data_IF_939998252632
#
_entry.id   IF_939998252632
#
_cell.length_a   1.000
_cell.length_b   1.000
_cell.length_c   1.000
_cell.angle_alpha   90.00
_cell.angle_beta   90.00
_cell.angle_gamma   90.00
#
_symmetry.space_group_name_H-M   'P 1'
#
loop_
_entity.id
_entity.type
_entity.pdbx_description
1 polymer ?
#
# COMPACT_ATOMS: atom_id res chain seq x y z
N UNK A 1 43.69 1.83 -27.85
CA UNK A 1 43.58 2.50 -26.97
C UNK A 1 41.49 2.52 -27.81
N UNK A 2 40.98 2.31 -27.70
CA UNK A 2 39.99 3.21 -26.61
C UNK A 2 38.62 1.20 -26.37
N UNK A 3 39.06 0.45 -25.11
CA UNK A 3 38.32 -0.59 -24.80
C UNK A 3 36.62 -0.01 -24.41
N UNK A 4 36.22 0.54 -24.96
CA UNK A 4 34.36 0.68 -24.73
C UNK A 4 33.55 -0.35 -24.12
N UNK A 5 34.27 -0.31 -22.28
CA UNK A 5 33.45 -1.49 -21.92
C UNK A 5 32.02 -0.49 -21.19
N UNK A 6 31.17 -1.06 -22.38
CA UNK A 6 29.70 -0.43 -22.47
C UNK A 6 29.56 -1.26 -21.01
N UNK A 7 29.38 -0.11 -20.16
CA UNK A 7 28.63 0.06 -18.69
C UNK A 7 27.96 -1.10 -18.64
N UNK A 8 27.64 -2.01 -17.85
CA UNK A 8 26.29 -2.96 -17.37
C UNK A 8 25.64 -1.89 -16.40
N UNK A 9 24.57 -1.23 -17.35
CA UNK A 9 23.49 0.20 -16.38
C UNK A 9 22.80 -0.78 -15.76
N UNK A 10 22.67 -2.33 -15.15
CA UNK A 10 22.36 -2.78 -14.25
C UNK A 10 22.49 -4.38 -13.78
N UNK A 11 22.55 -4.82 -12.39
CA UNK A 11 23.02 -5.94 -11.85
C UNK A 11 22.00 -6.85 -11.41
N UNK A 12 20.80 -5.77 -10.88
CA UNK A 12 19.83 -6.83 -10.62
C UNK A 12 18.93 -7.33 -11.96
N UNK A 13 18.76 -8.42 -11.56
CA UNK A 13 18.34 -8.71 -12.76
C UNK A 13 16.72 -8.96 -13.24
N UNK A 14 15.88 -7.89 -12.65
CA UNK A 14 14.77 -7.55 -12.67
C UNK A 14 14.55 -6.01 -13.08
N UNK A 15 13.65 -5.93 -13.99
CA UNK A 15 13.51 -4.31 -14.55
C UNK A 15 11.94 -4.36 -13.83
N UNK A 16 11.66 -4.63 -12.99
CA UNK A 16 10.42 -3.78 -12.42
C UNK A 16 10.15 -2.72 -11.67
N UNK A 17 11.03 -1.84 -11.58
CA UNK A 17 10.90 -0.32 -10.62
C UNK A 17 11.80 0.42 -11.99
N UNK A 18 11.76 1.82 -11.67
CA UNK A 18 12.64 2.94 -12.04
C UNK A 18 13.83 3.05 -11.23
N UNK A 19 13.63 2.62 -10.01
CA UNK A 19 14.84 2.64 -8.83
C UNK A 19 15.68 1.92 -9.52
N UNK A 20 17.09 2.26 -9.25
CA UNK A 20 18.63 1.64 -9.60
C UNK A 20 19.06 0.80 -8.95
N UNK A 21 19.79 0.20 -8.86
CA UNK A 21 20.60 -0.78 -8.02
C UNK A 21 21.38 -0.11 -6.89
N UNK A 22 21.95 1.06 -7.35
CA UNK A 22 22.26 1.83 -5.91
C UNK A 22 20.96 2.50 -4.99
N UNK A 23 19.58 2.56 -5.47
CA UNK A 23 18.43 2.97 -4.43
C UNK A 23 17.89 1.55 -3.46
N UNK A 24 18.23 0.96 -4.42
CA UNK A 24 17.40 -0.20 -3.86
C UNK A 24 18.81 -1.33 -3.07
N UNK A 25 19.79 -0.75 -3.00
CA UNK A 25 21.02 -0.78 -2.19
C UNK A 25 20.64 -0.26 -0.83
N UNK A 26 20.88 1.24 -1.13
CA UNK A 26 20.64 1.42 -0.01
C UNK A 26 19.53 1.29 0.86
N UNK A 27 18.55 1.32 0.05
CA UNK A 27 17.16 1.04 1.19
C UNK A 27 17.38 -0.22 1.94
N UNK A 28 17.93 -1.04 1.80
CA UNK A 28 18.32 -2.35 2.63
C UNK A 28 19.35 -2.45 3.32
N UNK A 29 20.63 -2.05 3.04
CA UNK A 29 21.69 -2.01 3.06
C UNK A 29 22.48 -0.45 3.72
N UNK A 30 22.07 0.35 3.60
CA UNK A 30 22.43 1.47 3.17
C UNK A 30 23.57 2.16 2.68
N UNK A 31 24.33 3.31 2.55
CA UNK A 31 24.88 3.97 2.16
C UNK A 31 26.47 3.58 2.11
N UNK A 32 26.61 2.85 3.30
CA UNK A 32 28.40 2.78 3.65
C UNK A 32 28.40 1.23 3.02
N UNK A 33 27.37 0.76 3.19
CA UNK A 33 27.61 -0.89 2.29
C UNK A 33 27.51 -1.02 0.68
N UNK A 34 26.70 0.19 0.07
CA UNK A 34 26.75 0.58 -1.65
C UNK A 34 28.29 1.10 -1.58
N UNK A 35 28.94 2.12 -0.98
CA UNK A 35 30.19 2.04 -1.24
C UNK A 35 30.90 1.48 -1.16
N UNK A 36 30.96 0.11 -0.11
CA UNK A 36 31.92 -0.63 0.22
C UNK A 36 31.59 -2.41 -0.91
N UNK A 37 30.65 -2.01 -1.67
CA UNK A 37 30.05 -2.39 -3.14
C UNK A 37 30.81 -1.97 -4.18
N UNK A 38 30.95 -0.78 -4.23
CA UNK A 38 31.88 -0.01 -5.33
C UNK A 38 33.37 -0.21 -4.71
N UNK A 39 33.95 -0.14 -3.99
CA UNK A 39 35.30 -0.84 -3.38
C UNK A 39 35.53 -1.95 -3.40
N UNK A 40 34.56 -2.76 -3.76
CA UNK A 40 34.52 -4.76 -3.98
C UNK A 40 34.93 -4.71 -5.58
N UNK A 41 34.17 -3.62 -6.78
CA UNK A 41 34.11 -4.06 -8.03
C UNK A 41 35.25 -3.29 -8.48
N UNK A 42 35.92 -2.62 -7.43
CA UNK A 42 37.61 -2.05 -8.34
C UNK A 42 38.24 -3.48 -8.18
N UNK A 43 38.61 -4.18 -7.24
CA UNK A 43 38.95 -5.15 -7.42
C UNK A 43 38.63 -6.46 -8.06
N UNK A 44 39.46 -7.04 -9.08
CA UNK A 44 39.46 -7.81 -10.32
C UNK A 44 38.68 -9.36 -10.35
N UNK A 45 38.06 -9.69 -8.89
CA UNK A 45 37.63 -10.72 -8.72
C UNK A 45 36.53 -11.77 -7.91
N UNK A 46 35.64 -10.28 -7.92
CA UNK A 46 34.71 -10.30 -7.11
C UNK A 46 32.87 -10.55 -8.02
N UNK A 47 33.10 -10.39 -9.36
CA UNK A 47 31.92 -10.85 -10.06
C UNK A 47 30.78 -11.40 -9.95
N UNK A 48 31.17 -12.95 -9.65
CA UNK A 48 30.01 -13.66 -9.62
C UNK A 48 29.29 -13.53 -7.80
N UNK A 49 30.62 -13.33 -6.73
CA UNK A 49 29.42 -12.88 -5.51
C UNK A 49 28.83 -11.95 -5.63
N UNK A 50 28.98 -11.11 -6.43
CA UNK A 50 28.47 -9.82 -6.31
C UNK A 50 27.11 -10.07 -6.97
N UNK A 51 26.88 -10.68 -8.07
CA UNK A 51 25.75 -10.92 -8.65
C UNK A 51 24.92 -11.88 -7.69
N UNK A 52 25.43 -12.12 -6.88
CA UNK A 52 24.77 -13.18 -6.43
C UNK A 52 23.92 -12.24 -4.85
N UNK A 53 24.50 -11.41 -4.45
CA UNK A 53 23.82 -10.57 -3.59
C UNK A 53 23.14 -9.58 -4.11
N UNK A 54 23.36 -9.21 -5.38
CA UNK A 54 22.18 -8.20 -6.01
C UNK A 54 21.12 -9.39 -6.19
N UNK A 55 21.03 -10.52 -6.83
CA UNK A 55 19.85 -11.21 -6.74
C UNK A 55 18.92 -11.58 -5.25
N UNK A 56 19.75 -11.68 -4.36
CA UNK A 56 19.15 -11.70 -3.04
C UNK A 56 18.63 -10.25 -2.89
N UNK A 57 19.04 -9.02 -3.11
CA UNK A 57 18.38 -8.26 -3.07
C UNK A 57 17.18 -7.78 -3.72
N UNK A 58 16.94 -8.39 -5.05
CA UNK A 58 16.16 -7.81 -6.08
C UNK A 58 14.84 -8.57 -5.99
N UNK A 59 15.74 -10.11 -5.36
CA UNK A 59 14.03 -10.93 -4.93
C UNK A 59 13.06 -10.50 -4.05
N UNK A 60 14.21 -9.96 -3.13
CA UNK A 60 13.63 -9.26 -1.81
C UNK A 60 12.69 -7.73 -2.01
N UNK A 61 13.33 -6.96 -3.19
CA UNK A 61 12.80 -6.16 -3.53
C UNK A 61 11.31 -6.15 -4.55
N UNK A 62 10.97 -7.56 -5.30
CA UNK A 62 10.06 -7.42 -5.99
C UNK A 62 9.02 -8.19 -5.28
N UNK A 63 9.51 -8.62 -3.81
CA UNK A 63 8.64 -9.36 -2.94
C UNK A 63 7.92 -8.05 -2.54
N UNK A 64 8.72 -6.37 -1.79
CA UNK A 64 8.07 -5.61 -1.26
C UNK A 64 7.20 -4.92 -1.75
N UNK A 65 7.22 -4.77 -3.59
CA UNK A 65 6.46 -4.04 -4.54
C UNK A 65 5.71 -4.79 -5.01
N UNK A 66 5.63 -5.93 -5.02
CA UNK A 66 4.32 -6.95 -5.80
C UNK A 66 3.57 -7.19 -4.74
N UNK A 67 2.40 -6.79 -4.64
CA UNK A 67 1.54 -6.90 -3.28
C UNK A 67 0.75 -8.77 -3.69
N UNK A 68 0.73 -8.95 -5.14
CA UNK A 68 0.35 -10.21 -5.47
C UNK A 68 1.15 -11.29 -5.18
N UNK A 69 2.41 -11.18 -5.32
CA UNK A 69 3.58 -12.02 -4.83
C UNK A 69 3.87 -12.51 -3.44
N UNK A 70 3.93 -10.74 -3.00
CA UNK A 70 3.80 -10.59 -1.68
C UNK A 70 2.58 -11.49 -0.75
N UNK A 71 1.67 -11.52 -1.27
CA UNK A 71 0.23 -11.94 -0.57
C UNK A 71 0.30 -13.77 -1.10
N UNK A 72 1.15 -14.11 -1.60
CA UNK A 72 0.74 -15.56 -2.26
C UNK A 72 1.99 -15.99 -0.92
N UNK A 73 3.51 -15.64 -0.62
CA UNK A 73 3.95 -15.74 0.31
C UNK A 73 3.70 -15.44 1.72
N UNK A 74 2.42 -14.99 1.72
CA UNK A 74 1.66 -14.72 3.58
C UNK A 74 0.62 -16.14 4.00
N UNK A 75 -0.09 -16.21 2.54
CA UNK A 75 -0.70 -17.35 2.48
C UNK A 75 0.05 -18.20 2.60
N UNK A 76 0.77 -19.11 1.68
CA UNK A 76 1.72 -20.04 1.47
C UNK A 76 3.11 -20.62 2.31
N UNK A 77 2.84 -20.87 3.85
CA UNK A 77 4.00 -21.42 4.58
C UNK A 77 5.43 -21.82 3.83
N UNK A 78 4.80 -23.04 2.57
CA UNK A 78 5.86 -23.68 2.32
C UNK A 78 6.66 -22.59 0.87
N UNK A 79 5.94 -22.09 0.30
CA UNK A 79 6.67 -21.53 -0.32
C UNK A 79 7.20 -19.94 0.20
N UNK A 80 7.07 -19.25 1.48
CA UNK A 80 7.92 -18.73 2.16
C UNK A 80 8.72 -19.16 2.55
N UNK A 81 8.86 -20.45 3.29
CA UNK A 81 9.94 -21.09 4.15
C UNK A 81 10.86 -21.20 2.84
N UNK A 82 10.28 -21.70 1.53
CA UNK A 82 11.09 -21.96 0.36
C UNK A 82 12.04 -20.82 0.22
N UNK A 83 11.34 -19.86 0.03
CA UNK A 83 11.75 -18.27 -0.47
C UNK A 83 13.30 -18.10 0.37
N UNK A 84 12.93 -17.70 1.95
CA UNK A 84 14.09 -17.28 2.77
C UNK A 84 15.06 -18.36 2.84
N UNK A 85 14.75 -20.04 2.75
CA UNK A 85 15.92 -20.67 2.92
C UNK A 85 16.67 -20.59 1.32
N UNK A 86 16.34 -20.39 0.34
CA UNK A 86 16.90 -19.66 -1.07
C UNK A 86 17.65 -18.79 -0.45
N UNK A 87 17.56 -17.79 -0.07
CA UNK A 87 18.17 -16.63 0.25
C UNK A 87 19.44 -16.63 0.69
N UNK A 88 19.08 -17.13 2.22
CA UNK A 88 20.11 -17.52 3.30
C UNK A 88 21.08 -18.57 2.80
N UNK A 89 20.60 -19.54 1.73
CA UNK A 89 21.72 -20.42 0.81
C UNK A 89 22.98 -19.72 -0.09
N UNK A 90 21.84 -18.77 -0.65
CA UNK A 90 22.57 -17.81 -1.71
C UNK A 90 23.76 -17.00 -0.95
N UNK A 91 23.07 -16.38 -0.04
CA UNK A 91 23.95 -15.63 0.89
C UNK A 91 25.08 -16.31 1.49
N UNK A 92 25.18 -17.36 1.98
CA UNK A 92 26.07 -18.36 2.47
C UNK A 92 27.46 -18.64 1.09
N UNK A 93 26.71 -18.75 0.01
CA UNK A 93 27.55 -18.97 -0.87
C UNK A 93 28.47 -17.70 -1.24
N UNK A 94 28.14 -17.01 -0.87
CA UNK A 94 28.77 -15.13 -1.37
C UNK A 94 29.49 -14.92 -0.14
N UNK A 95 29.89 -15.85 1.03
CA UNK A 95 30.48 -16.14 2.26
C UNK A 95 31.39 -17.05 2.36
N UNK A 96 31.09 -18.31 1.51
CA UNK A 96 32.15 -19.08 1.19
C UNK A 96 33.51 -18.48 0.02
N UNK A 97 32.49 -17.93 -0.67
CA UNK A 97 33.88 -16.85 -1.73
C UNK A 97 34.33 -15.75 -1.44
N UNK A 98 33.81 -15.20 0.32
CA UNK A 98 34.71 -13.70 0.70
C UNK A 98 36.69 -14.28 0.51
N UNK A 99 36.63 -15.74 0.90
CA UNK A 99 38.04 -15.44 0.87
C UNK A 99 38.71 -14.90 1.68
N UNK A 100 38.06 -14.83 3.22
CA UNK A 100 38.53 -13.75 4.53
C UNK A 100 38.39 -12.41 4.24
N UNK A 101 37.87 -11.65 3.10
CA UNK A 101 38.09 -10.39 2.81
C UNK A 101 37.04 -9.62 3.73
N UNK A 102 37.16 -8.67 4.79
CA UNK A 102 36.86 -8.38 5.97
C UNK A 102 35.58 -7.51 5.53
N UNK A 103 35.91 -6.87 3.78
CA UNK A 103 35.08 -6.01 3.44
C UNK A 103 33.61 -6.82 3.29
N UNK A 104 33.82 -7.40 2.40
CA UNK A 104 32.55 -8.89 2.09
C UNK A 104 31.97 -9.74 2.89
N UNK A 105 32.88 -9.86 3.87
CA UNK A 105 32.17 -10.48 5.51
C UNK A 105 31.33 -9.30 6.07
N UNK A 106 31.58 -8.02 5.78
CA UNK A 106 31.11 -7.14 6.75
C UNK A 106 29.70 -6.78 5.60
N UNK A 107 29.65 -6.96 4.66
CA UNK A 107 28.53 -6.84 3.24
C UNK A 107 27.28 -8.42 3.70
N UNK A 108 28.13 -9.44 3.29
CA UNK A 108 27.43 -10.45 3.78
C UNK A 108 26.62 -10.24 4.86
N UNK A 109 26.97 -9.85 6.20
CA UNK A 109 26.74 -9.67 7.71
C UNK A 109 25.18 -8.81 7.83
N UNK A 110 25.14 -7.61 7.35
CA UNK A 110 24.28 -6.18 6.86
C UNK A 110 23.72 -7.19 5.73
N UNK A 111 23.88 -7.84 4.77
CA UNK A 111 22.59 -8.81 3.93
C UNK A 111 22.36 -9.71 4.81
N UNK A 112 22.05 -10.48 5.42
CA UNK A 112 21.69 -11.52 6.41
C UNK A 112 20.76 -10.78 7.07
N UNK A 113 20.94 -9.51 8.22
CA UNK A 113 20.54 -8.94 8.38
C UNK A 113 19.21 -8.29 8.18
N UNK A 114 19.66 -7.88 6.74
CA UNK A 114 18.12 -7.46 5.41
C UNK A 114 17.17 -8.63 5.44
N UNK A 115 17.87 -9.70 5.10
CA UNK A 115 16.89 -11.20 5.31
C UNK A 115 15.84 -11.14 6.07
N UNK A 116 16.68 -11.34 7.95
CA UNK A 116 15.95 -11.53 8.60
C UNK A 116 15.02 -10.25 8.63
N UNK A 117 15.34 -9.08 8.92
CA UNK A 117 14.32 -8.19 8.80
C UNK A 117 13.00 -7.96 7.90
N UNK A 118 13.43 -9.03 6.75
CA UNK A 118 12.29 -9.00 5.50
C UNK A 118 11.49 -10.23 6.16
N UNK A 119 12.14 -11.86 6.54
CA UNK A 119 11.43 -12.70 7.45
C UNK A 119 10.30 -12.07 8.26
N UNK A 120 11.17 -11.42 8.92
CA UNK A 120 10.32 -10.80 10.34
C UNK A 120 8.84 -9.99 9.98
N UNK A 121 9.06 -9.02 9.12
CA UNK A 121 8.40 -8.21 8.02
C UNK A 121 6.81 -8.90 7.63
N UNK A 122 7.39 -10.18 7.12
CA UNK A 122 6.18 -11.17 6.80
C UNK A 122 5.36 -11.94 8.13
N UNK A 123 6.18 -12.18 8.75
CA UNK A 123 5.51 -12.61 9.84
C UNK A 123 4.10 -11.73 11.02
N UNK A 124 4.81 -10.33 10.73
CA UNK A 124 4.32 -9.20 11.43
C UNK A 124 3.17 -9.01 10.80
N UNK A 125 3.29 -9.21 9.35
CA UNK A 125 2.24 -8.89 8.89
C UNK A 125 1.06 -10.16 8.98
N UNK A 126 1.36 -11.54 8.76
CA UNK A 126 0.36 -12.35 9.18
C UNK A 126 -0.09 -12.27 10.04
N UNK A 127 0.60 -11.67 11.43
CA UNK A 127 -0.01 -11.67 12.85
C UNK A 127 -1.22 -10.90 12.78
N UNK A 128 -1.05 -9.60 12.14
CA UNK A 128 -1.60 -8.10 12.29
C UNK A 128 -2.79 -8.69 11.54
N UNK A 129 -2.59 -9.32 10.18
CA UNK A 129 -4.00 -9.64 9.17
C UNK A 129 -4.42 -10.44 10.31
N UNK A 130 -4.21 -11.82 10.78
CA UNK A 130 -4.76 -12.70 11.72
C UNK A 130 -6.01 -11.42 12.70
N UNK A 131 -5.28 -10.99 13.60
CA UNK A 131 -5.54 -10.10 14.48
C UNK A 131 -6.45 -8.87 13.98
N UNK A 132 -6.48 -8.04 12.99
CA UNK A 132 -7.10 -7.79 12.03
C UNK A 132 -8.61 -8.35 11.95
N UNK A 133 -8.21 -9.44 11.48
CA UNK A 133 -9.88 -9.98 11.28
C UNK A 133 -10.60 -10.48 12.01
N UNK A 134 -9.98 -11.09 13.38
CA UNK A 134 -10.54 -11.51 14.57
C UNK A 134 -11.47 -10.99 15.33
N UNK A 135 -10.82 -9.09 15.22
CA UNK A 135 -11.52 -7.90 15.69
C UNK A 135 -12.77 -7.48 14.48
N UNK A 136 -11.89 -7.13 13.60
CA UNK A 136 -13.13 -6.62 12.47
C UNK A 136 -14.68 -7.32 12.57
N UNK A 137 -14.19 -8.94 12.17
CA UNK A 137 -14.96 -9.87 11.87
C UNK A 137 -16.34 -9.53 12.98
N UNK A 138 -15.69 -9.23 13.66
CA UNK A 138 -17.48 -8.99 15.33
C UNK A 138 -18.14 -7.81 15.05
N UNK A 139 -17.63 -7.18 13.78
CA UNK A 139 -17.85 -5.50 13.39
C UNK A 139 -18.84 -5.91 12.08
N UNK A 140 -18.23 -6.33 11.18
CA UNK A 140 -18.65 -6.27 9.82
C UNK A 140 -18.19 -7.61 9.35
N UNK A 141 -18.91 -7.84 8.02
CA UNK A 141 -18.78 -8.92 7.02
C UNK A 141 -16.96 -9.24 7.27
N UNK A 142 -16.79 -10.58 7.46
CA UNK A 142 -15.29 -10.74 6.89
C UNK A 142 -15.19 -10.57 5.35
N UNK A 143 -16.09 -10.55 4.63
CA UNK A 143 -16.16 -10.27 3.08
C UNK A 143 -15.51 -9.05 2.55
N UNK A 144 -16.15 -8.04 3.78
CA UNK A 144 -15.73 -6.82 3.87
C UNK A 144 -14.09 -6.71 4.04
N UNK A 145 -13.32 -7.45 4.93
CA UNK A 145 -11.80 -6.92 5.29
C UNK A 145 -11.49 -7.50 4.55
N UNK A 146 -10.46 -6.57 3.05
CA UNK A 146 -9.95 -7.20 2.11
C UNK A 146 -8.43 -6.66 1.92
N UNK A 147 -7.44 -7.83 2.21
CA UNK A 147 -6.29 -7.82 2.36
C UNK A 147 -5.81 -7.65 0.90
N UNK A 148 -6.70 -8.20 -0.51
CA UNK A 148 -6.13 -8.41 -1.64
C UNK A 148 -5.38 -7.67 -2.18
N UNK A 149 -4.43 -7.87 -3.40
CA UNK A 149 -3.38 -7.22 -4.17
C UNK A 149 -4.38 -6.19 -5.04
N UNK A 150 -5.58 -7.17 -4.98
CA UNK A 150 -6.34 -5.97 -6.51
C UNK A 150 -7.10 -5.06 -5.64
N UNK A 151 -7.47 -5.17 -4.49
CA UNK A 151 -8.29 -4.37 -2.93
C UNK A 151 -6.98 -3.18 -2.63
N UNK A 152 -6.00 -3.56 -2.71
CA UNK A 152 -5.14 -2.61 -2.18
C UNK A 152 -4.46 -1.64 -3.00
N UNK A 153 -4.23 -2.52 -4.58
CA UNK A 153 -3.62 -2.29 -5.82
C UNK A 153 -5.13 -0.80 -6.19
N UNK A 154 -6.03 -0.69 -5.96
CA UNK A 154 -7.24 -0.22 -6.53
C UNK A 154 -7.57 1.05 -5.20
N UNK A 155 -6.81 0.68 -4.88
CA UNK A 155 -6.66 2.19 -3.01
C UNK A 155 -5.47 2.53 -3.04
N UNK A 156 -4.31 2.32 -3.60
CA UNK A 156 -3.32 2.48 -3.73
C UNK A 156 -2.84 4.06 -4.20
N UNK A 157 -3.64 4.76 -5.10
CA UNK A 157 -3.23 6.09 -5.62
C UNK A 157 -4.91 6.78 -5.51
N UNK A 158 -4.96 8.44 -6.01
CA UNK A 158 -6.09 8.75 -6.39
C UNK A 158 -6.14 9.39 -7.66
N UNK A 159 -7.00 10.18 -8.28
CA UNK A 159 -6.69 10.94 -9.69
C UNK A 159 -5.53 11.95 -9.63
N UNK A 160 -4.72 12.09 -8.82
CA UNK A 160 -3.22 12.83 -9.35
C UNK A 160 -2.31 11.81 -9.55
N UNK A 161 -2.38 10.65 -9.26
CA UNK A 161 -1.80 9.49 -9.96
C UNK A 161 0.17 9.96 -9.54
N UNK A 162 0.28 10.83 -8.84
CA UNK A 162 1.69 11.02 -8.78
C UNK A 162 1.90 10.34 -7.73
N UNK A 163 1.45 9.40 -6.60
CA UNK A 163 2.10 8.27 -5.55
C UNK A 163 1.34 7.25 -5.63
N UNK A 164 2.34 6.37 -5.10
CA UNK A 164 1.54 4.79 -5.41
C UNK A 164 2.15 4.39 -3.74
N UNK A 165 0.79 4.56 -3.22
CA UNK A 165 1.01 3.74 -1.48
C UNK A 165 0.14 2.41 -1.39
N UNK A 166 0.70 1.54 -1.13
CA UNK A 166 -0.58 0.27 -1.12
C UNK A 166 -1.08 0.52 0.82
N UNK A 167 -2.62 0.35 0.94
CA UNK A 167 -2.85 0.59 2.07
C UNK A 167 -2.55 -1.14 3.10
N UNK A 168 -2.68 -1.56 4.46
CA UNK A 168 -2.70 -2.66 4.88
C UNK A 168 -3.80 -3.42 4.58
N UNK A 169 -5.21 -2.62 4.50
CA UNK A 169 -6.01 -3.63 4.37
C UNK A 169 -7.58 -2.28 3.86
N UNK A 170 -7.86 -2.92 2.81
CA UNK A 170 -9.38 -1.85 2.74
C UNK A 170 -10.83 -2.66 3.39
N UNK A 171 -11.56 -2.05 4.23
CA UNK A 171 -12.86 -2.12 4.68
C UNK A 171 -13.71 -1.44 4.07
N UNK A 172 -15.34 -2.28 3.73
CA UNK A 172 -16.45 -1.54 2.51
C UNK A 172 -17.21 -2.08 3.87
N UNK A 173 -17.92 -1.16 4.74
CA UNK A 173 -18.93 -1.68 5.60
C UNK A 173 -20.06 -1.41 4.74
N UNK A 174 -21.19 -1.88 5.41
CA UNK A 174 -22.31 -2.38 4.87
C UNK A 174 -23.52 -1.15 5.40
N UNK A 175 -23.44 -0.76 6.80
CA UNK A 175 -23.91 0.11 6.82
C UNK A 175 -23.13 1.23 7.76
N UNK A 176 -23.90 2.52 7.95
CA UNK A 176 -23.41 4.04 8.86
C UNK A 176 -22.61 3.54 10.19
N UNK A 177 -23.64 2.52 10.70
CA UNK A 177 -23.53 2.21 12.21
C UNK A 177 -22.39 1.17 12.21
N UNK A 178 -21.81 0.62 11.61
CA UNK A 178 -20.48 -0.34 11.47
C UNK A 178 -19.12 0.83 11.97
N UNK A 179 -19.52 1.88 11.19
CA UNK A 179 -18.35 2.80 10.80
C UNK A 179 -17.67 3.16 12.05
N UNK A 180 -18.06 3.92 13.15
CA UNK A 180 -17.44 4.04 14.36
C UNK A 180 -17.19 2.87 15.72
N UNK A 181 -17.50 1.46 14.87
CA UNK A 181 -17.05 0.14 15.66
C UNK A 181 -15.43 -0.02 14.77
N UNK A 182 -15.97 -0.16 13.45
CA UNK A 182 -14.63 -0.06 12.65
C UNK A 182 -13.35 0.87 12.93
N UNK A 183 -13.62 2.19 13.07
CA UNK A 183 -13.24 2.97 13.06
C UNK A 183 -12.05 2.90 15.03
N UNK A 184 -12.65 2.41 15.65
CA UNK A 184 -12.21 2.26 17.36
C UNK A 184 -11.51 1.16 17.04
N UNK A 185 -11.75 -0.12 16.53
CA UNK A 185 -10.90 -1.14 16.23
C UNK A 185 -9.81 -1.22 15.15
N UNK A 186 -9.27 -0.53 14.05
CA UNK A 186 -8.50 0.23 13.95
C UNK A 186 -7.34 1.30 14.35
N UNK A 187 -7.74 1.82 15.13
CA UNK A 187 -7.24 2.32 16.03
C UNK A 187 -6.30 2.01 17.30
N UNK A 188 -7.38 0.45 17.38
CA UNK A 188 -7.04 -0.51 18.71
C UNK A 188 -5.77 -1.16 17.89
N UNK A 189 -5.95 -1.25 16.66
CA UNK A 189 -5.00 -1.92 15.92
C UNK A 189 -3.32 -1.81 15.17
N UNK A 190 -3.34 -0.01 16.10
CA UNK A 190 -2.36 0.73 15.74
C UNK A 190 -2.37 0.96 13.99
N UNK A 191 -3.86 1.30 13.56
CA UNK A 191 -3.45 1.47 12.05
C UNK A 191 -3.84 2.96 11.72
N UNK A 192 -3.04 3.27 10.74
CA UNK A 192 -3.49 4.91 10.46
C UNK A 192 -5.04 4.57 9.42
N UNK A 193 -5.97 6.10 9.74
CA UNK A 193 -7.07 5.73 8.99
C UNK A 193 -7.25 6.22 7.61
N UNK A 194 -7.59 6.12 6.84
CA UNK A 194 -8.19 7.07 5.66
C UNK A 194 -9.54 6.62 5.58
N UNK A 195 -10.56 7.50 5.28
CA UNK A 195 -12.24 7.34 4.69
C UNK A 195 -11.74 7.44 3.18
N UNK A 196 -12.79 6.73 2.43
CA UNK A 196 -12.43 7.47 0.79
C UNK A 196 -13.51 6.19 0.65
N UNK A 197 -14.67 8.00 -0.26
CA UNK A 197 -15.08 7.43 -1.81
C UNK A 197 -14.77 6.84 -2.74
N UNK A 198 -15.29 7.61 -4.35
CA UNK A 198 -14.50 7.28 -5.47
C UNK A 198 -13.16 7.35 -5.60
N UNK A 199 -12.85 8.00 -4.73
CA UNK A 199 -10.94 8.52 -4.78
C UNK A 199 -10.49 9.01 -6.21
N UNK A 200 -11.60 10.23 -6.21
CA UNK A 200 -11.32 11.15 -7.53
C UNK A 200 -10.49 12.31 -7.18
N UNK A 201 -9.66 12.56 -5.85
CA UNK A 201 -9.14 13.39 -5.50
C UNK A 201 -8.23 14.00 -5.89
N UNK A 202 -7.71 15.26 -6.67
CA UNK A 202 -6.06 15.58 -6.82
C UNK A 202 -5.43 16.54 -6.23
N UNK A 203 -5.37 15.93 -4.79
CA UNK A 203 -4.56 16.05 -3.66
C UNK A 203 -3.62 15.44 -2.93
N UNK A 204 -3.49 13.96 -3.63
CA UNK A 204 -3.50 12.56 -2.70
C UNK A 204 -3.92 12.26 -1.49
N UNK A 205 -4.78 13.42 -1.23
CA UNK A 205 -5.37 12.98 0.13
C UNK A 205 -6.03 11.74 0.53
N UNK A 206 -6.64 10.86 -0.14
CA UNK A 206 -6.57 9.33 -0.56
C UNK A 206 -5.40 8.57 -0.48
N UNK A 207 -4.56 8.77 -0.63
CA UNK A 207 -2.94 8.18 -0.65
C UNK A 207 -2.64 7.63 0.51
N UNK A 208 -2.44 6.38 1.09
CA UNK A 208 -1.32 5.79 2.39
C UNK A 208 0.15 6.66 2.09
N UNK A 209 0.01 7.65 3.49
CA UNK A 209 1.45 7.66 3.61
C UNK A 209 2.33 6.60 4.47
N UNK A 210 1.58 5.58 5.36
CA UNK A 210 2.48 5.03 5.71
C UNK A 210 2.00 3.57 5.54
N UNK A 211 2.56 1.93 5.44
CA UNK A 211 2.46 0.97 5.20
C UNK A 211 1.02 0.11 5.98
N UNK A 212 1.08 0.81 7.20
CA UNK A 212 0.46 0.10 8.15
C UNK A 212 -1.48 0.97 8.41
N UNK A 213 -1.73 1.55 7.28
CA UNK A 213 -3.26 2.03 7.12
C UNK A 213 -4.16 1.30 6.34
N UNK A 214 -5.15 1.41 6.78
CA UNK A 214 -6.52 0.65 6.86
C UNK A 214 -7.13 2.14 5.91
N UNK A 215 -7.83 1.71 4.59
CA UNK A 215 -9.14 2.64 4.18
C UNK A 215 -10.03 2.19 4.62
N UNK A 216 -11.15 2.70 4.73
CA UNK A 216 -12.53 2.72 5.05
C UNK A 216 -13.17 2.74 3.74
N UNK A 217 -13.37 2.17 2.24
CA UNK A 217 -14.39 2.75 1.72
C UNK A 217 -15.55 2.88 1.84
N UNK A 218 -16.08 4.16 1.61
CA UNK A 218 -17.56 4.40 1.55
C UNK A 218 -18.55 4.15 0.70
N UNK A 219 -18.05 3.65 -0.46
CA UNK A 219 -18.95 3.34 -1.81
C UNK A 219 -20.17 2.94 -1.89
N UNK A 220 -20.34 1.56 -0.61
CA UNK A 220 -21.62 0.66 0.06
C UNK A 220 -22.46 1.47 0.18
N UNK A 221 -22.38 2.88 1.07
CA UNK A 221 -23.06 3.35 1.56
C UNK A 221 -23.86 4.53 1.39
N UNK A 222 -24.88 3.84 0.08
CA UNK A 222 -25.46 4.46 -1.18
C UNK A 222 -26.83 4.90 -1.00
N UNK A 223 -27.26 4.66 0.31
CA UNK A 223 -28.74 5.45 0.83
C UNK A 223 -28.88 6.62 0.25
N UNK A 224 -30.09 6.73 -0.86
CA UNK A 224 -30.57 8.39 -0.88
C UNK A 224 -32.15 8.32 -0.44
N UNK A 225 -32.40 9.38 0.18
CA UNK A 225 -34.02 9.70 0.77
C UNK A 225 -34.59 10.52 -0.23
N UNK A 226 -35.98 10.15 -0.13
CA UNK A 226 -36.87 11.35 -1.02
C UNK A 226 -36.43 12.95 -0.72
N UNK A 227 -36.88 13.82 -1.47
CA UNK A 227 -37.08 14.67 -1.08
C UNK A 227 -38.10 15.32 0.14
N UNK A 228 -37.66 15.56 1.20
CA UNK A 228 -38.47 16.40 2.31
C UNK A 228 -38.28 17.97 2.59
N UNK A 229 -39.44 18.20 2.41
CA UNK A 229 -39.63 19.75 2.65
C UNK A 229 -39.40 20.02 4.75
N UNK A 230 -38.43 20.25 4.46
CA UNK A 230 -38.04 21.08 6.19
C UNK A 230 -37.86 22.69 6.51
N UNK A 231 -37.88 22.87 7.57
CA UNK A 231 -37.37 24.65 8.02
C UNK A 231 -36.45 24.41 8.68
N UNK A 232 -35.34 24.96 7.87
CA UNK A 232 -34.23 24.96 8.69
C UNK A 232 -33.70 26.03 9.38
N UNK A 233 -33.06 25.54 10.23
CA UNK A 233 -32.93 26.10 11.98
C UNK A 233 -31.91 27.23 11.36
N UNK A 234 -32.19 28.22 12.14
CA UNK A 234 -31.41 29.66 11.88
C UNK A 234 -31.25 30.52 10.72
N UNK A 235 -32.18 29.86 10.07
CA UNK A 235 -32.40 30.84 8.56
C UNK A 235 -33.61 31.30 9.08
N UNK A 236 -33.75 33.09 9.45
CA UNK A 236 -34.73 33.89 9.63
C UNK A 236 -35.40 34.41 8.27
N UNK A 237 -36.78 33.98 8.00
CA UNK A 237 -36.92 34.89 6.49
C UNK A 237 -37.90 35.56 6.62
N UNK A 238 -37.88 36.47 6.37
CA UNK A 238 -39.22 37.81 6.76
C UNK A 238 -40.98 37.12 6.47
N UNK A 239 -40.39 36.12 5.69
CA UNK A 239 -41.46 35.15 5.52
C UNK A 239 -41.31 33.77 6.48
N UNK A 240 -41.98 33.53 7.38
CA UNK A 240 -42.10 32.35 8.61
C UNK A 240 -42.47 31.06 8.06
N UNK A 241 -42.16 30.66 6.85
CA UNK A 241 -43.18 29.65 6.26
C UNK A 241 -42.34 28.87 5.27
N UNK A 242 -41.19 29.65 4.54
CA UNK A 242 -40.53 28.84 3.87
C UNK A 242 -39.65 27.35 4.38
N UNK A 243 -40.02 26.26 3.55
CA UNK A 243 -39.68 25.25 3.51
C UNK A 243 -38.58 24.63 2.18
N UNK A 244 -38.07 24.21 2.67
CA UNK A 244 -36.38 23.76 1.71
C UNK A 244 -36.64 22.33 1.00
N UNK A 245 -36.40 22.06 0.03
CA UNK A 245 -36.23 20.77 -0.02
C UNK A 245 -34.66 20.05 0.36
N UNK A 246 -35.16 19.13 0.92
CA UNK A 246 -33.75 18.28 1.63
C UNK A 246 -33.59 16.92 1.39
N UNK A 247 -32.65 16.11 1.11
CA UNK A 247 -32.18 15.22 0.82
C UNK A 247 -31.15 14.77 2.01
N UNK A 248 -31.40 13.40 2.69
CA UNK A 248 -30.41 12.34 3.23
C UNK A 248 -29.80 11.85 2.36
N UNK A 249 -28.45 11.88 2.35
CA UNK A 249 -27.48 11.18 1.91
C UNK A 249 -26.33 10.10 2.40
N UNK A 250 -26.20 8.94 2.27
CA UNK A 250 -24.77 8.59 2.56
C UNK A 250 -23.66 8.94 2.08
N UNK A 251 -22.66 8.67 2.49
CA UNK A 251 -21.54 8.91 1.95
C UNK A 251 -20.89 8.40 1.19
N UNK A 252 -21.69 7.21 0.12
CA UNK A 252 -21.32 6.68 -1.25
C UNK A 252 -21.85 7.00 -1.95
N UNK A 253 -22.80 8.02 -1.94
CA UNK A 253 -23.91 8.22 -3.16
C UNK A 253 -23.06 9.53 -3.78
N UNK A 254 -23.06 9.04 -5.11
CA UNK A 254 -22.47 9.72 -5.97
C UNK A 254 -23.41 11.29 -6.48
N UNK A 255 -22.56 12.30 -6.37
CA UNK A 255 -23.41 13.45 -7.05
C UNK A 255 -24.67 13.22 -8.17
N UNK A 256 -24.40 12.42 -9.04
CA UNK A 256 -25.25 12.49 -10.45
C UNK A 256 -26.41 11.87 -9.47
N UNK A 257 -26.57 11.38 -8.72
CA UNK A 257 -27.90 10.74 -8.08
C UNK A 257 -28.47 11.67 -7.79
N UNK A 258 -27.87 12.23 -6.88
CA UNK A 258 -28.69 13.38 -6.16
C UNK A 258 -29.31 14.82 -7.28
N UNK A 259 -28.49 14.58 -8.03
CA UNK A 259 -28.61 16.04 -9.08
C UNK A 259 -30.09 15.23 -9.98
N UNK A 260 -30.08 13.88 -10.18
CA UNK A 260 -31.44 12.91 -11.02
C UNK A 260 -32.02 13.85 -10.26
N UNK A 261 -32.36 13.21 -9.32
CA UNK A 261 -33.23 12.90 -7.89
C UNK A 261 -33.82 14.46 -7.99
N UNK A 262 -33.12 15.95 -7.88
CA UNK A 262 -33.53 16.83 -7.69
C UNK A 262 -34.21 16.99 -9.03
N UNK A 263 -33.51 17.27 -10.07
CA UNK A 263 -34.49 17.43 -11.60
C UNK A 263 -35.76 16.95 -11.31
N UNK A 264 -35.80 15.81 -11.33
CA UNK A 264 -37.06 14.86 -11.45
C UNK A 264 -38.42 15.24 -10.65
N UNK A 265 -37.76 16.07 -9.55
CA UNK A 265 -38.66 16.77 -8.80
C UNK A 265 -38.73 18.57 -8.91
N UNK A 266 -38.24 18.95 -10.22
CA UNK A 266 -38.16 20.55 -10.30
C UNK A 266 -37.16 21.22 -9.77
N UNK A 267 -36.15 20.42 -8.97
CA UNK A 267 -35.38 21.44 -8.26
C UNK A 267 -34.08 21.59 -8.99
N UNK A 268 -33.18 21.95 -8.69
CA UNK A 268 -31.55 22.25 -9.06
C UNK A 268 -30.35 21.69 -8.06
N UNK A 269 -29.61 20.52 -7.93
CA UNK A 269 -28.51 20.55 -7.22
C UNK A 269 -27.18 20.90 -7.79
N UNK A 270 -27.31 22.16 -7.26
CA UNK A 270 -26.39 23.08 -8.30
C UNK A 270 -24.60 22.37 -7.90
N UNK A 271 -24.52 21.48 -7.10
CA UNK A 271 -22.91 21.24 -7.33
C UNK A 271 -22.29 19.62 -8.41
N UNK A 272 -21.87 20.58 -9.05
CA UNK A 272 -21.29 20.16 -10.34
C UNK A 272 -19.37 20.38 -10.74
N UNK A 273 -19.18 19.14 -9.71
CA UNK A 273 -17.73 18.90 -10.04
C UNK A 273 -17.38 18.71 -11.50
N UNK A 274 -16.33 18.37 -12.39
CA UNK A 274 -16.34 17.38 -13.72
C UNK A 274 -16.40 15.87 -13.05
N UNK A 275 -16.18 15.42 -11.85
CA UNK A 275 -15.85 14.17 -11.42
C UNK A 275 -17.45 13.36 -10.97
N UNK A 276 -18.46 14.31 -11.24
CA UNK A 276 -19.73 13.84 -11.05
C UNK A 276 -20.22 12.10 -10.93
#
# INVERSE_FOLDING_TARGET
MTNSHSVRIREIPYNYTSYSDREIIIRFLGEKCWRLIEKLRGSRRTGRSARMLFEVLGDMWVINRNPYVKDDLLNNRKRRESLISALKHRLQQVELRADGNADAITLHDECLKAIQKFEQSLLTQISLRQQSTKILSKITSSNNIDFSGLARVAHSTDATDWRIAMPFVVIKPDTEHEVAAIVRACIKLGLTIIPRGGGTGYTGGAIPLHSNTAVINTEKLEELSSINLEKLSGIEDDKNDIQHPIVECGAGVITRRVSDLADSNGYAFAVDPTSQ
#
